data_IF_749177720359
#
_entry.id   IF_749177720359
#
_cell.length_a   1.000
_cell.length_b   1.000
_cell.length_c   1.000
_cell.angle_alpha   90.00
_cell.angle_beta   90.00
_cell.angle_gamma   90.00
#
_symmetry.space_group_name_H-M   'P 1'
#
loop_
_entity.id
_entity.type
_entity.pdbx_description
1 polymer ?
#
# COMPACT_ATOMS: atom_id res chain seq x y z
N UNK A 1 21.52 -6.73 -12.38
CA UNK A 1 19.78 -7.42 -12.21
C UNK A 1 19.02 -7.95 -11.67
N UNK A 2 18.26 -7.55 -10.88
CA UNK A 2 18.20 -8.15 -9.25
C UNK A 2 16.96 -8.99 -9.66
N UNK A 3 16.71 -9.99 -10.18
CA UNK A 3 15.25 -10.50 -10.43
C UNK A 3 15.05 -11.41 -9.00
N UNK A 4 13.53 -11.37 -9.18
CA UNK A 4 12.74 -12.85 -8.36
C UNK A 4 12.16 -13.88 -9.55
N UNK A 5 11.99 -14.76 -9.14
CA UNK A 5 11.49 -15.75 -10.12
C UNK A 5 10.40 -16.74 -9.32
N UNK A 6 9.40 -16.55 -9.45
CA UNK A 6 8.00 -17.37 -9.08
C UNK A 6 7.66 -18.74 -9.34
N UNK A 7 8.63 -19.36 -9.14
CA UNK A 7 8.15 -21.26 -9.80
C UNK A 7 7.21 -21.45 -8.87
N UNK A 8 6.16 -22.17 -9.66
CA UNK A 8 4.95 -23.43 -9.46
C UNK A 8 5.26 -24.83 -9.60
N UNK A 9 5.17 -25.63 -8.57
CA UNK A 9 4.88 -27.01 -9.25
C UNK A 9 3.74 -27.75 -8.16
N UNK A 10 2.89 -28.64 -8.84
CA UNK A 10 1.89 -29.42 -8.32
C UNK A 10 2.46 -30.78 -8.07
N UNK A 11 2.34 -30.74 -6.59
CA UNK A 11 2.45 -32.51 -6.19
C UNK A 11 0.97 -33.13 -5.64
N UNK A 12 0.69 -33.97 -6.27
CA UNK A 12 -0.56 -34.36 -5.78
C UNK A 12 -1.75 -33.77 -5.69
N UNK A 13 -1.87 -33.61 -4.74
CA UNK A 13 -3.00 -32.65 -3.99
C UNK A 13 -2.21 -31.51 -3.72
N UNK A 14 -1.20 -31.13 -3.57
CA UNK A 14 -0.58 -30.07 -2.56
C UNK A 14 0.17 -29.03 -4.52
N UNK A 15 0.31 -27.53 -4.04
CA UNK A 15 0.53 -26.47 -5.17
C UNK A 15 1.83 -26.02 -4.10
N UNK A 16 3.04 -26.47 -4.38
CA UNK A 16 4.23 -25.76 -3.79
C UNK A 16 5.13 -24.57 -4.55
N UNK A 17 4.81 -23.37 -3.89
CA UNK A 17 5.10 -22.49 -4.59
C UNK A 17 6.94 -22.23 -4.18
N UNK A 18 7.99 -21.54 -4.92
CA UNK A 18 9.29 -21.81 -4.94
C UNK A 18 9.12 -19.80 -4.85
N UNK A 19 10.34 -19.59 -4.71
CA UNK A 19 10.69 -18.32 -4.53
C UNK A 19 12.18 -18.56 -4.70
N UNK A 20 12.94 -17.93 -5.52
CA UNK A 20 14.12 -17.44 -6.27
C UNK A 20 14.49 -16.03 -6.23
N UNK A 21 15.39 -15.37 -5.65
CA UNK A 21 15.71 -14.44 -5.79
C UNK A 21 17.10 -14.18 -6.22
N UNK A 22 17.21 -14.12 -7.52
CA UNK A 22 18.66 -13.99 -8.01
C UNK A 22 19.87 -13.27 -7.22
N UNK A 23 19.35 -12.35 -7.04
CA UNK A 23 20.43 -10.83 -5.81
C UNK A 23 20.78 -11.47 -4.75
N UNK A 24 20.04 -12.71 -4.32
CA UNK A 24 20.82 -13.34 -3.03
C UNK A 24 21.28 -14.54 -2.94
N UNK A 25 22.02 -15.04 -2.40
CA UNK A 25 21.91 -16.57 -1.99
C UNK A 25 21.77 -17.11 -0.62
N UNK A 26 20.55 -16.86 -0.65
CA UNK A 26 19.35 -17.26 0.57
C UNK A 26 18.35 -18.54 -0.43
N UNK A 27 18.46 -19.49 0.58
CA UNK A 27 17.59 -20.53 0.20
C UNK A 27 16.23 -20.12 0.27
N UNK A 28 16.35 -21.29 -1.60
CA UNK A 28 14.72 -20.79 -2.26
C UNK A 28 13.45 -20.98 -1.26
N UNK A 29 12.45 -20.02 -0.99
CA UNK A 29 11.26 -19.72 -0.26
C UNK A 29 10.73 -21.14 -0.69
N UNK A 30 10.20 -21.38 0.41
CA UNK A 30 8.53 -22.42 -0.37
C UNK A 30 7.72 -22.57 0.40
N UNK A 31 6.49 -22.70 -0.03
CA UNK A 31 5.54 -22.71 0.72
C UNK A 31 3.92 -24.40 0.08
N UNK A 32 4.24 -24.97 1.14
CA UNK A 32 3.57 -25.60 -0.06
C UNK A 32 1.58 -25.47 0.45
N UNK A 33 0.55 -25.52 -0.26
CA UNK A 33 -0.64 -25.40 0.10
C UNK A 33 -1.71 -26.55 -0.89
N UNK A 34 -2.31 -26.52 -0.42
CA UNK A 34 -3.69 -27.83 -1.11
C UNK A 34 -4.01 -26.90 -2.10
N UNK A 35 -4.05 -27.97 -2.80
CA UNK A 35 -4.75 -27.41 -4.34
C UNK A 35 -6.15 -26.85 -4.23
N UNK A 36 -6.72 -27.58 -3.71
CA UNK A 36 -8.49 -27.28 -3.28
C UNK A 36 -8.50 -25.57 -2.86
N UNK A 37 -7.75 -25.63 -2.13
CA UNK A 37 -7.80 -23.89 -1.30
C UNK A 37 -7.19 -22.75 -2.08
N UNK A 38 -6.39 -23.40 -3.07
CA UNK A 38 -5.56 -22.46 -4.08
C UNK A 38 -6.15 -22.34 -5.37
N UNK A 39 -6.85 -22.90 -5.83
CA UNK A 39 -7.80 -23.16 -6.96
C UNK A 39 -8.50 -21.80 -7.33
N UNK A 40 -8.74 -21.28 -6.21
CA UNK A 40 -9.43 -19.88 -6.73
C UNK A 40 -8.88 -18.76 -7.26
N UNK A 41 -7.45 -19.00 -6.70
CA UNK A 41 -6.43 -17.90 -6.51
C UNK A 41 -5.96 -18.07 -8.55
N UNK A 42 -6.05 -19.80 -8.42
CA UNK A 42 -4.93 -20.24 -10.07
C UNK A 42 -6.07 -20.05 -11.08
N UNK A 43 -6.99 -20.16 -10.87
CA UNK A 43 -8.54 -20.11 -11.83
C UNK A 43 -8.38 -18.52 -12.11
N UNK A 44 -8.00 -17.91 -12.30
CA UNK A 44 -8.04 -16.46 -12.68
C UNK A 44 -8.82 -15.02 -12.75
N UNK A 45 -9.47 -15.49 -12.05
CA UNK A 45 -10.58 -14.33 -11.18
C UNK A 45 -9.98 -13.92 -9.96
N UNK A 46 -9.05 -13.29 -10.14
CA UNK A 46 -8.23 -12.18 -9.18
C UNK A 46 -9.20 -11.37 -8.27
N UNK A 47 -10.20 -10.61 -9.37
CA UNK A 47 -10.99 -9.78 -9.03
C UNK A 47 -12.31 -10.02 -7.99
N UNK A 48 -12.61 -10.99 -8.49
CA UNK A 48 -14.00 -11.89 -7.78
C UNK A 48 -13.13 -12.01 -6.40
N UNK A 49 -11.81 -12.83 -6.61
CA UNK A 49 -10.96 -13.12 -5.27
C UNK A 49 -10.62 -12.42 -4.12
N UNK A 50 -10.41 -11.36 -4.70
CA UNK A 50 -10.05 -10.13 -3.97
C UNK A 50 -11.20 -9.28 -3.40
N UNK A 51 -12.55 -9.59 -4.13
CA UNK A 51 -13.59 -8.36 -3.34
C UNK A 51 -14.13 -9.76 -2.50
N UNK A 52 -14.15 -11.07 -2.61
CA UNK A 52 -14.07 -11.84 -1.07
C UNK A 52 -13.50 -11.75 -0.45
N UNK A 53 -12.18 -11.63 -0.56
CA UNK A 53 -11.00 -11.12 0.59
C UNK A 53 -11.18 -9.67 1.66
N UNK A 54 -12.13 -8.98 0.54
CA UNK A 54 -12.40 -7.71 1.03
C UNK A 54 -14.03 -8.13 1.85
N UNK A 55 -14.77 -8.51 1.86
CA UNK A 55 -16.05 -8.99 2.24
C UNK A 55 -15.97 -10.05 3.44
N UNK A 56 -15.08 -11.10 3.32
CA UNK A 56 -15.45 -12.05 4.18
C UNK A 56 -13.86 -12.58 4.94
N UNK A 57 -13.21 -12.18 5.56
CA UNK A 57 -12.19 -12.55 6.54
C UNK A 57 -11.88 -13.97 7.27
N UNK A 58 -13.54 -14.59 7.52
CA UNK A 58 -13.15 -16.10 7.53
C UNK A 58 -13.33 -16.93 6.33
N UNK A 59 -13.25 -16.32 4.81
CA UNK A 59 -13.31 -17.43 4.09
C UNK A 59 -12.22 -18.24 3.57
N UNK A 60 -11.84 -19.58 3.64
CA UNK A 60 -11.02 -19.83 2.93
C UNK A 60 -9.88 -19.33 2.17
N UNK A 61 -10.57 -18.72 1.52
CA UNK A 61 -9.80 -17.94 0.58
C UNK A 61 -8.41 -16.71 1.35
N UNK A 62 -9.45 -15.93 2.57
CA UNK A 62 -9.10 -15.44 3.07
C UNK A 62 -7.70 -15.73 4.10
N UNK A 63 -7.90 -16.94 4.48
CA UNK A 63 -7.12 -18.01 5.33
C UNK A 63 -5.81 -18.04 4.61
N UNK A 64 -6.33 -18.47 3.39
CA UNK A 64 -4.72 -18.85 2.53
C UNK A 64 -3.99 -17.58 2.18
N UNK A 65 -4.45 -16.46 2.17
CA UNK A 65 -4.33 -15.05 1.30
C UNK A 65 -3.11 -15.09 2.69
N UNK A 66 -3.76 -15.03 4.01
CA UNK A 66 -2.98 -14.44 5.27
C UNK A 66 -1.95 -15.64 5.22
N UNK A 67 -1.78 -16.99 4.79
CA UNK A 67 -0.72 -17.68 5.03
C UNK A 67 0.45 -17.54 4.07
N UNK A 68 0.01 -16.98 2.75
CA UNK A 68 1.07 -16.31 1.80
C UNK A 68 1.46 -15.38 2.26
N UNK A 69 0.75 -14.04 3.08
CA UNK A 69 1.03 -12.95 2.78
C UNK A 69 1.97 -12.75 4.01
N UNK A 70 1.66 -13.72 5.11
CA UNK A 70 2.43 -13.71 6.17
C UNK A 70 3.65 -14.58 6.97
N UNK A 71 3.50 -16.07 6.11
CA UNK A 71 4.22 -16.72 5.44
C UNK A 71 5.38 -16.37 4.70
N UNK A 72 5.01 -16.37 3.47
CA UNK A 72 5.78 -16.10 2.07
C UNK A 72 6.21 -15.13 2.23
N UNK A 73 5.37 -13.72 2.07
CA UNK A 73 5.55 -12.62 1.18
C UNK A 73 6.80 -11.98 2.55
N UNK A 74 5.97 -12.07 3.80
CA UNK A 74 6.61 -11.00 4.82
C UNK A 74 7.93 -12.17 5.15
N UNK A 75 8.46 -12.96 5.17
CA UNK A 75 9.95 -13.63 5.20
C UNK A 75 10.76 -13.46 4.01
N UNK A 76 10.46 -13.37 2.65
CA UNK A 76 11.28 -13.23 1.98
C UNK A 76 11.41 -11.50 1.67
N UNK A 77 10.49 -10.44 2.66
CA UNK A 77 11.19 -9.45 2.41
C UNK A 77 11.76 -8.72 3.57
N UNK A 78 11.74 -9.96 4.32
CA UNK A 78 12.33 -9.70 5.75
C UNK A 78 13.78 -9.88 5.85
N UNK A 79 14.40 -11.44 4.94
CA UNK A 79 15.22 -11.75 3.93
C UNK A 79 16.30 -10.71 3.21
N UNK A 80 15.47 -10.17 2.35
CA UNK A 80 15.53 -9.31 1.30
C UNK A 80 16.13 -7.77 1.87
N UNK A 81 15.39 -7.48 3.44
CA UNK A 81 15.76 -6.17 4.05
C UNK A 81 17.38 -6.34 4.86
N UNK A 82 17.30 -7.73 5.30
CA UNK A 82 18.60 -8.12 5.80
C UNK A 82 20.03 -8.09 5.21
N UNK A 83 19.67 -8.48 3.84
CA UNK A 83 20.50 -9.13 2.90
C UNK A 83 21.28 -7.07 2.79
N UNK A 84 20.38 -5.97 2.62
CA UNK A 84 20.07 -5.20 2.03
C UNK A 84 20.52 -4.22 3.23
N UNK A 85 21.04 -4.41 4.66
CA UNK A 85 21.15 -3.77 5.54
C UNK A 85 20.17 -2.92 6.36
N UNK A 86 18.81 -3.69 5.61
CA UNK A 86 17.48 -2.80 6.50
C UNK A 86 17.36 -3.81 7.32
N UNK A 87 17.37 -3.48 8.62
CA UNK A 87 16.89 -4.14 9.88
C UNK A 87 15.06 -4.52 9.64
N UNK A 88 14.62 -6.05 10.07
CA UNK A 88 13.10 -5.66 9.99
C UNK A 88 12.57 -5.64 11.20
N UNK A 89 11.62 -4.95 11.40
CA UNK A 89 11.21 -4.02 12.66
C UNK A 89 11.70 -2.89 12.67
N UNK A 90 13.09 -2.55 12.30
CA UNK A 90 13.12 -0.61 11.41
C UNK A 90 12.65 -0.13 10.38
N UNK A 91 11.91 -0.97 9.48
CA UNK A 91 11.73 -0.25 8.47
C UNK A 91 11.44 0.71 8.35
N UNK A 92 12.37 1.76 7.55
CA UNK A 92 12.00 3.05 8.00
C UNK A 92 10.35 3.64 7.97
N UNK A 93 10.42 4.13 9.11
CA UNK A 93 9.14 4.33 9.26
C UNK A 93 8.65 5.82 8.25
N UNK A 94 7.79 6.31 8.05
CA UNK A 94 7.36 7.70 7.34
C UNK A 94 8.14 8.90 8.23
N UNK A 95 8.48 8.04 9.34
CA UNK A 95 9.11 9.51 10.98
C UNK A 95 10.64 9.37 10.48
N UNK A 96 11.13 8.32 10.02
CA UNK A 96 12.47 8.15 10.01
C UNK A 96 12.84 9.05 8.22
N UNK A 97 12.26 9.70 7.58
CA UNK A 97 12.43 9.98 6.84
C UNK A 97 12.79 11.62 6.95
N UNK A 98 13.81 12.49 6.27
CA UNK A 98 13.57 13.87 6.17
C UNK A 98 12.76 14.79 6.39
N UNK A 99 12.63 15.75 6.91
CA UNK A 99 11.35 16.49 7.25
C UNK A 99 10.83 17.33 5.70
N UNK A 100 11.61 17.63 5.29
CA UNK A 100 11.05 17.96 3.99
C UNK A 100 10.91 17.09 3.16
N UNK A 101 11.39 16.02 2.87
CA UNK A 101 10.88 14.58 2.19
C UNK A 101 9.63 13.98 2.37
N UNK A 102 9.07 14.35 3.88
CA UNK A 102 7.46 13.95 4.40
C UNK A 102 6.81 15.00 4.00
N UNK A 103 7.03 16.11 3.70
CA UNK A 103 6.09 17.16 3.23
C UNK A 103 6.10 17.27 1.77
N UNK A 104 6.99 16.82 1.22
CA UNK A 104 6.99 16.18 0.43
C UNK A 104 5.98 15.17 -0.63
N UNK A 105 5.79 13.74 0.53
CA UNK A 105 4.98 13.20 0.17
C UNK A 105 3.85 13.85 0.56
N UNK A 106 3.39 14.06 1.60
CA UNK A 106 2.14 14.90 2.22
C UNK A 106 1.52 15.99 0.88
N UNK A 107 2.28 16.33 0.55
CA UNK A 107 1.89 17.19 -1.05
C UNK A 107 1.41 16.80 -1.89
N UNK A 108 1.80 15.58 -2.17
CA UNK A 108 1.64 14.58 -3.73
C UNK A 108 0.00 13.31 -2.80
N UNK A 109 -1.00 14.14 -1.92
CA UNK A 109 -2.09 13.37 -1.24
C UNK A 109 -3.08 14.48 -1.96
N UNK A 110 -3.82 13.85 -2.68
CA UNK A 110 -4.75 14.25 -3.64
C UNK A 110 -6.25 15.09 -2.90
N UNK A 111 -6.52 14.63 -1.62
CA UNK A 111 -7.65 15.20 -0.57
C UNK A 111 -7.10 15.62 0.37
N UNK A 112 -7.25 16.78 0.65
CA UNK A 112 -6.92 17.61 2.01
C UNK A 112 -7.98 16.36 3.17
N UNK A 113 -8.85 15.30 3.62
CA UNK A 113 -9.31 14.31 3.61
C UNK A 113 -8.48 13.83 4.27
N UNK A 114 -7.23 13.39 3.42
CA UNK A 114 -6.30 11.99 3.38
C UNK A 114 -5.19 12.97 4.65
N UNK A 115 -4.89 14.08 4.13
CA UNK A 115 -3.98 15.10 5.04
C UNK A 115 -4.47 15.48 6.40
N UNK A 116 -5.96 15.60 6.70
CA UNK A 116 -6.58 15.19 7.97
C UNK A 116 -6.23 14.07 8.66
N UNK A 117 -6.41 13.03 8.21
CA UNK A 117 -6.04 11.54 8.63
C UNK A 117 -4.75 11.49 8.85
N UNK A 118 -3.63 12.01 8.33
CA UNK A 118 -2.21 12.19 9.13
C UNK A 118 -2.24 12.71 9.57
N UNK A 119 -2.45 14.18 10.45
CA UNK A 119 -2.59 15.06 11.30
C UNK A 119 -2.92 13.92 12.35
N UNK A 120 -4.34 13.42 12.72
CA UNK A 120 -4.65 12.82 13.33
C UNK A 120 -4.16 11.66 13.80
N UNK A 121 -3.11 11.09 13.17
CA UNK A 121 -2.30 9.79 13.46
C UNK A 121 -1.62 9.96 14.85
N UNK A 122 -0.60 10.87 14.62
CA UNK A 122 0.24 11.31 15.51
C UNK A 122 0.98 12.74 15.92
N UNK A 123 0.99 12.79 17.09
CA UNK A 123 1.48 14.48 17.28
C UNK A 123 2.71 14.89 16.84
N UNK A 124 3.56 14.32 16.21
CA UNK A 124 4.35 14.72 15.68
C UNK A 124 4.20 14.99 14.24
N UNK A 125 3.45 14.10 13.54
CA UNK A 125 3.19 14.78 12.48
C UNK A 125 2.28 15.68 12.30
N UNK A 126 1.42 15.95 13.36
CA UNK A 126 0.38 17.55 13.61
C UNK A 126 1.93 18.50 13.71
N UNK A 127 2.39 18.42 14.34
CA UNK A 127 4.13 19.64 14.60
C UNK A 127 4.17 19.83 13.55
N UNK A 128 4.33 18.41 12.18
CA UNK A 128 5.36 18.72 11.17
C UNK A 128 4.35 19.39 10.02
N UNK A 129 3.19 19.17 9.99
CA UNK A 129 2.08 19.87 9.08
C UNK A 129 1.76 21.64 9.78
N UNK A 130 1.78 21.38 11.02
CA UNK A 130 1.65 22.69 11.51
C UNK A 130 2.89 23.84 11.89
N UNK A 131 3.76 23.53 10.96
CA UNK A 131 5.05 24.09 10.94
C UNK A 131 4.97 25.70 9.58
N UNK A 132 4.69 26.73 9.71
CA UNK A 132 4.33 27.65 9.06
C UNK A 132 4.45 28.13 7.71
N UNK A 133 5.40 27.57 7.30
CA UNK A 133 6.01 27.23 6.05
C UNK A 133 5.18 26.09 5.43
N UNK A 134 4.99 24.93 6.36
CA UNK A 134 4.66 23.60 5.54
C UNK A 134 3.07 23.63 5.51
N UNK A 135 2.65 24.06 6.68
CA UNK A 135 1.25 24.32 6.91
C UNK A 135 0.51 25.26 5.48
N UNK A 136 0.84 26.70 5.08
CA UNK A 136 0.99 27.51 3.50
C UNK A 136 1.57 26.50 2.58
N UNK A 137 2.18 25.63 3.19
CA UNK A 137 2.67 24.46 1.33
C UNK A 137 1.49 23.70 1.25
N UNK A 138 1.02 22.77 1.88
CA UNK A 138 0.09 21.92 2.24
C UNK A 138 -1.91 22.33 2.35
N UNK A 139 -1.73 23.16 2.74
CA UNK A 139 -3.04 24.05 2.70
C UNK A 139 -3.27 24.64 1.80
N UNK A 140 -2.91 25.77 1.40
CA UNK A 140 -2.64 26.51 -0.01
C UNK A 140 -3.31 26.31 -0.84
N UNK A 141 -2.91 25.50 -1.96
CA UNK A 141 -2.71 24.45 -2.48
C UNK A 141 -4.91 24.31 -2.60
N UNK A 142 -5.17 23.28 -1.38
CA UNK A 142 -5.75 23.42 -1.37
C UNK A 142 -7.54 23.38 -1.15
N UNK A 143 -7.33 24.68 -0.65
CA UNK A 143 -8.29 26.12 -0.13
C UNK A 143 -8.48 26.44 -1.48
N UNK A 144 -7.25 26.90 -2.27
CA UNK A 144 -7.59 27.35 -3.52
C UNK A 144 -8.51 26.23 -4.62
N UNK A 145 -8.08 25.36 -4.65
CA UNK A 145 -8.95 24.68 -5.66
C UNK A 145 -10.06 24.34 -4.77
N UNK A 146 -10.61 24.29 -3.60
CA UNK A 146 -11.64 24.32 -3.23
C UNK A 146 -12.68 25.74 -3.33
N UNK A 147 -11.86 26.99 -2.97
CA UNK A 147 -12.07 28.08 -3.48
C UNK A 147 -12.63 28.06 -5.14
N UNK A 148 -11.72 27.58 -5.99
CA UNK A 148 -12.13 27.81 -7.53
C UNK A 148 -13.13 27.02 -8.16
N UNK A 149 -13.98 25.42 -7.20
CA UNK A 149 -14.38 25.37 -7.21
C UNK A 149 -15.81 25.38 -6.75
N UNK A 150 -15.86 26.07 -5.85
CA UNK A 150 -16.95 27.35 -4.84
C UNK A 150 -17.29 28.42 -6.13
N UNK A 151 -16.29 28.86 -6.59
CA UNK A 151 -16.56 30.14 -7.66
C UNK A 151 -16.93 29.87 -8.57
N UNK A 152 -16.24 28.40 -9.12
CA UNK A 152 -16.71 27.92 -10.92
C UNK A 152 -18.44 27.43 -10.82
N UNK A 153 -18.63 26.82 -9.23
CA UNK A 153 -19.72 26.50 -9.32
C UNK A 153 -20.76 27.39 -9.10
N UNK A 154 -20.57 28.90 -8.45
CA UNK A 154 -21.39 30.27 -8.68
C UNK A 154 -21.57 30.88 -9.69
N UNK A 155 -20.32 31.01 -10.74
CA UNK A 155 -20.49 31.39 -11.81
C UNK A 155 -21.16 30.79 -12.84
N UNK A 156 -21.23 29.64 -12.47
CA UNK A 156 -22.01 28.18 -13.17
C UNK A 156 -24.10 28.98 -13.13
N UNK A 157 -24.21 29.09 -11.97
CA UNK A 157 -25.52 29.07 -11.17
C UNK A 157 -25.88 30.82 -11.68
N UNK A 158 -25.01 31.62 -11.98
CA UNK A 158 -24.96 33.10 -12.31
C UNK A 158 -25.25 33.28 -13.64
N UNK A 159 -25.04 32.40 -14.87
CA UNK A 159 -25.01 32.39 -15.84
C UNK A 159 -25.81 31.53 -16.23
N UNK A 160 -26.91 30.57 -15.02
CA UNK A 160 -28.19 29.97 -15.37
C UNK A 160 -29.57 31.08 -15.42
N UNK A 161 -29.20 32.28 -14.42
CA UNK A 161 -30.21 33.13 -14.18
C UNK A 161 -29.99 33.98 -15.29
N UNK A 162 -29.54 34.17 -16.41
CA UNK A 162 -29.58 35.67 -17.23
C UNK A 162 -29.77 35.53 -18.69
N UNK A 163 -30.86 33.88 -18.80
CA UNK A 163 -31.47 33.51 -20.27
C UNK A 163 -33.10 33.75 -20.16
#
# INVERSE_FOLDING_TARGET
MDGAALRVCTNGRHVIFYLQISSVRISPHLVCLDAYSVAPLLSGHLNGTARRLLRNHASPTAALWRTVSDGFSRRIFSDLCLVHGVVPGRAPTFMSLPSDMMAAILERLADGKDLLRVESTCTELRSLVAEPDRDRQLWMPRCRQFSLYTWSKLAKFDFHKNL
#
